data_IF_470090408312
#
_entry.id   IF_470090408312
#
_cell.length_a   1.000
_cell.length_b   1.000
_cell.length_c   1.000
_cell.angle_alpha   90.00
_cell.angle_beta   90.00
_cell.angle_gamma   90.00
#
_symmetry.space_group_name_H-M   'P 1'
#
loop_
_entity.id
_entity.type
_entity.pdbx_description
1 polymer ?
#
# COMPACT_ATOMS: atom_id res chain seq x y z
N UNK A 1 -2.07 -9.82 20.95
CA UNK A 1 -2.45 -9.96 19.82
C UNK A 1 -1.38 -9.00 18.48
N UNK A 2 -0.11 -9.12 17.68
CA UNK A 2 -0.02 -9.04 17.04
C UNK A 2 -1.22 -8.42 15.84
N UNK A 3 -1.44 -7.09 15.48
CA UNK A 3 -2.46 -6.77 14.62
C UNK A 3 -2.19 -6.03 13.25
N UNK A 4 -2.56 -6.23 12.11
CA UNK A 4 -1.82 -5.69 11.40
C UNK A 4 -2.66 -4.14 11.27
N UNK A 5 -1.55 -3.33 10.87
CA UNK A 5 -1.56 -2.28 10.88
C UNK A 5 -1.94 -1.05 9.75
N UNK A 6 -0.97 -1.67 8.68
CA UNK A 6 -1.01 -1.58 7.64
C UNK A 6 -0.59 -2.23 6.76
N UNK A 7 -0.94 -2.77 5.40
CA UNK A 7 -0.90 -3.37 4.17
C UNK A 7 -0.99 -2.64 2.89
N UNK A 8 0.42 -2.60 2.44
CA UNK A 8 0.43 -1.63 1.13
C UNK A 8 1.21 -2.08 0.00
N UNK A 9 0.33 -2.04 -0.97
CA UNK A 9 1.05 -2.98 -1.90
C UNK A 9 1.34 -2.03 -3.28
N UNK A 10 2.52 -2.14 -3.84
CA UNK A 10 3.22 -1.59 -5.43
C UNK A 10 3.21 -2.34 -6.06
N UNK A 11 2.99 -1.98 -7.33
CA UNK A 11 3.26 -2.64 -8.22
C UNK A 11 3.91 -2.51 -9.33
N UNK A 12 5.21 -3.33 -9.15
CA UNK A 12 6.29 -3.39 -10.02
C UNK A 12 5.75 -4.12 -11.19
N UNK A 13 6.75 -4.36 -12.61
CA UNK A 13 7.03 -4.59 -13.76
C UNK A 13 6.54 -6.42 -13.54
N UNK A 14 7.05 -7.20 -12.96
CA UNK A 14 7.03 -8.75 -13.10
C UNK A 14 6.73 -8.94 -11.10
N UNK A 15 6.60 -7.91 -10.47
CA UNK A 15 6.04 -8.37 -9.19
C UNK A 15 5.89 -6.99 -8.59
N UNK A 16 5.05 -7.44 -7.24
CA UNK A 16 4.44 -7.05 -5.86
C UNK A 16 5.17 -6.23 -4.97
N UNK A 17 5.63 -5.30 -4.90
CA UNK A 17 6.47 -5.18 -3.49
C UNK A 17 5.26 -4.69 -2.25
N UNK A 18 5.50 -5.42 -1.45
CA UNK A 18 4.13 -5.81 -0.36
C UNK A 18 5.17 -4.76 0.78
N UNK A 19 4.66 -4.10 1.63
CA UNK A 19 4.79 -3.48 2.81
C UNK A 19 3.76 -3.96 4.07
N UNK A 20 3.93 -4.58 5.30
CA UNK A 20 3.41 -5.25 5.92
C UNK A 20 4.03 -4.70 7.50
N UNK A 21 2.69 -3.97 7.96
CA UNK A 21 3.22 -3.18 9.68
C UNK A 21 2.27 -4.56 10.60
N UNK A 22 2.23 -4.44 11.41
CA UNK A 22 1.83 -4.85 12.68
C UNK A 22 2.01 -3.98 13.74
N UNK A 23 0.80 -3.89 14.90
CA UNK A 23 0.82 -3.49 16.05
C UNK A 23 2.10 -3.67 16.95
N UNK A 24 2.39 -4.72 17.15
CA UNK A 24 3.38 -5.23 18.02
C UNK A 24 4.42 -6.38 16.75
N UNK A 25 5.31 -6.48 17.98
CA UNK A 25 6.38 -7.52 17.30
C UNK A 25 5.67 -8.93 16.80
N UNK A 26 5.86 -9.09 15.37
CA UNK A 26 5.08 -10.22 15.00
C UNK A 26 6.23 -11.04 14.64
N UNK A 27 5.76 -12.92 15.01
CA UNK A 27 6.83 -13.81 15.76
C UNK A 27 6.04 -15.09 14.75
N UNK A 28 4.54 -14.73 13.96
CA UNK A 28 4.16 -15.55 13.00
C UNK A 28 4.72 -16.24 11.59
N UNK A 29 4.00 -16.92 10.85
CA UNK A 29 4.36 -16.99 9.06
C UNK A 29 3.92 -16.25 8.44
N UNK A 30 3.93 -15.55 7.29
CA UNK A 30 3.28 -15.07 6.22
C UNK A 30 3.79 -15.72 4.69
N UNK A 31 2.93 -16.00 4.28
CA UNK A 31 3.57 -17.10 3.25
C UNK A 31 1.71 -16.77 1.85
N UNK A 32 1.91 -16.98 0.73
CA UNK A 32 1.00 -17.32 -0.29
C UNK A 32 0.45 -18.23 -0.13
N UNK A 33 -0.95 -18.12 -0.17
CA UNK A 33 -2.02 -19.27 0.37
C UNK A 33 -1.79 -20.58 -0.48
N UNK A 34 -1.50 -21.52 0.21
CA UNK A 34 -1.58 -23.04 -0.64
C UNK A 34 -0.35 -23.07 -0.97
N UNK A 35 0.79 -22.12 -0.86
CA UNK A 35 2.15 -22.40 -1.05
C UNK A 35 2.94 -22.17 0.01
N UNK A 36 3.06 -22.43 1.02
CA UNK A 36 3.92 -23.00 2.49
C UNK A 36 4.45 -23.53 2.57
N UNK A 37 4.59 -24.80 1.15
CA UNK A 37 5.33 -26.00 1.23
C UNK A 37 6.73 -25.33 0.49
N UNK A 38 6.79 -24.40 -0.56
CA UNK A 38 7.43 -23.29 -0.99
C UNK A 38 8.51 -22.25 -0.79
N UNK A 39 9.44 -22.77 0.43
CA UNK A 39 10.38 -22.07 1.22
C UNK A 39 10.47 -20.53 0.53
N UNK A 40 10.18 -20.20 -0.71
CA UNK A 40 10.49 -19.37 -2.02
C UNK A 40 9.19 -18.22 -1.86
N UNK A 41 8.37 -18.80 -1.14
CA UNK A 41 6.42 -18.12 -1.10
C UNK A 41 6.32 -17.91 0.60
N UNK A 42 6.91 -17.73 1.28
CA UNK A 42 7.35 -17.33 2.85
C UNK A 42 8.15 -16.09 2.70
N UNK A 43 7.44 -14.96 3.48
CA UNK A 43 7.67 -13.97 3.02
C UNK A 43 8.60 -13.25 4.49
N UNK A 44 7.80 -14.13 5.39
CA UNK A 44 7.84 -13.77 6.92
C UNK A 44 8.32 -15.19 7.53
N UNK A 45 9.62 -15.74 7.75
CA UNK A 45 9.86 -16.85 8.91
C UNK A 45 9.33 -16.59 9.89
N UNK A 46 9.00 -17.66 11.00
CA UNK A 46 8.50 -17.12 12.00
C UNK A 46 9.48 -16.65 13.11
N UNK A 47 9.21 -16.47 14.44
CA UNK A 47 10.45 -15.95 15.10
C UNK A 47 11.30 -14.90 14.43
N UNK A 48 10.50 -14.24 13.83
CA UNK A 48 11.56 -12.54 13.06
C UNK A 48 11.30 -11.58 14.23
N UNK A 49 10.41 -11.58 15.13
CA UNK A 49 10.07 -10.85 16.04
C UNK A 49 10.09 -9.04 15.42
N UNK A 50 9.75 -8.60 13.95
CA UNK A 50 9.73 -6.99 13.83
C UNK A 50 8.44 -6.67 13.79
N UNK A 51 8.34 -5.55 13.56
CA UNK A 51 6.73 -5.12 13.64
C UNK A 51 6.39 -4.53 11.84
N UNK A 52 7.17 -4.44 10.66
CA UNK A 52 7.84 -3.96 9.57
C UNK A 52 8.37 -4.80 8.81
N UNK A 53 8.00 -5.41 8.05
CA UNK A 53 8.07 -6.23 6.70
C UNK A 53 7.85 -6.10 5.81
N UNK A 54 9.16 -5.81 4.62
CA UNK A 54 9.18 -5.43 3.07
C UNK A 54 9.41 -6.93 2.59
N UNK A 55 8.73 -7.22 1.26
CA UNK A 55 8.81 -8.24 0.68
C UNK A 55 8.54 -8.25 -1.26
N UNK A 56 9.01 -9.23 -1.58
CA UNK A 56 8.28 -9.17 -3.24
C UNK A 56 7.88 -10.49 -3.66
N UNK A 57 6.08 -10.25 -4.22
CA UNK A 57 5.68 -10.93 -4.64
C UNK A 57 5.98 -10.99 -6.27
N UNK A 58 6.72 -12.47 -6.85
CA UNK A 58 6.18 -12.43 -8.25
C UNK A 58 5.48 -12.87 -9.01
N UNK A 59 5.04 -12.36 -10.40
CA UNK A 59 3.85 -12.12 -10.77
C UNK A 59 3.66 -13.99 -11.46
N UNK A 60 4.95 -14.48 -11.59
CA UNK A 60 5.31 -15.62 -12.55
C UNK A 60 4.76 -17.27 -11.46
N UNK A 61 5.06 -16.55 -9.86
CA UNK A 61 5.08 -17.66 -8.84
C UNK A 61 4.26 -17.53 -7.72
N UNK A 62 4.26 -18.11 -6.89
CA UNK A 62 3.65 -18.23 -5.58
C UNK A 62 2.34 -18.21 -5.50
N UNK A 63 1.47 -18.70 -6.43
CA UNK A 63 -0.10 -18.93 -6.27
C UNK A 63 -0.70 -17.43 -7.13
N UNK A 64 0.16 -17.03 -8.03
CA UNK A 64 -0.27 -15.40 -8.39
C UNK A 64 -0.93 -15.63 -9.57
N UNK A 65 -2.06 -15.07 -9.76
CA UNK A 65 -3.38 -15.60 -10.77
C UNK A 65 -3.26 -14.03 -11.38
N UNK A 66 -2.86 -14.09 -13.07
CA UNK A 66 -3.36 -12.99 -13.81
C UNK A 66 -4.80 -13.45 -14.08
N UNK A 67 -5.37 -12.52 -14.58
CA UNK A 67 -6.67 -12.47 -14.81
C UNK A 67 -7.00 -12.85 -16.69
N UNK A 68 -7.87 -13.38 -17.03
CA UNK A 68 -8.56 -14.21 -18.29
C UNK A 68 -8.14 -12.92 -19.29
N UNK A 69 -8.20 -11.71 -18.89
CA UNK A 69 -7.35 -11.03 -20.44
C UNK A 69 -5.79 -10.15 -19.72
N UNK A 70 -4.78 -10.30 -18.80
CA UNK A 70 -3.90 -10.12 -18.34
C UNK A 70 -4.27 -8.56 -17.51
N UNK A 71 -5.41 -8.27 -17.49
CA UNK A 71 -5.42 -6.47 -17.02
C UNK A 71 -4.71 -6.39 -15.76
N UNK A 72 -5.08 -7.55 -14.91
CA UNK A 72 -4.79 -7.55 -13.11
C UNK A 72 -3.81 -8.65 -12.75
N UNK A 73 -3.31 -8.40 -11.79
CA UNK A 73 -2.34 -9.52 -11.43
C UNK A 73 -3.03 -9.74 -9.77
N UNK A 74 -3.12 -11.42 -9.57
CA UNK A 74 -3.75 -10.98 -7.59
C UNK A 74 -2.96 -12.13 -7.41
N UNK A 75 -2.62 -11.83 -5.82
CA UNK A 75 -2.08 -13.13 -4.78
C UNK A 75 -2.83 -13.02 -3.57
N UNK A 76 -2.91 -14.01 -2.49
CA UNK A 76 -3.25 -13.85 -1.37
C UNK A 76 -2.31 -14.25 -0.71
N UNK A 77 -2.07 -13.09 0.31
CA UNK A 77 -1.54 -13.59 1.63
C UNK A 77 -2.07 -13.72 2.46
N UNK A 78 -1.47 -14.87 3.45
CA UNK A 78 -2.04 -15.47 4.46
C UNK A 78 -1.23 -15.17 5.74
N UNK A 79 -1.51 -14.61 6.75
CA UNK A 79 -1.37 -14.09 7.81
C UNK A 79 -1.48 -14.98 8.83
N UNK A 80 -0.67 -16.38 9.65
CA UNK A 80 -0.54 -16.99 10.48
C UNK A 80 0.09 -16.65 11.61
N UNK A 81 -0.47 -16.76 13.11
CA UNK A 81 -0.06 -16.01 14.04
C UNK A 81 0.74 -17.92 14.59
N UNK A 82 -0.11 -18.67 14.44
CA UNK A 82 1.06 -20.26 14.76
C UNK A 82 1.74 -20.88 13.56
N UNK A 83 2.58 -21.31 14.17
CA UNK A 83 3.45 -22.20 13.02
C UNK A 83 2.88 -23.36 12.39
N UNK A 84 2.50 -24.07 13.09
CA UNK A 84 1.99 -25.65 13.06
C UNK A 84 0.45 -25.62 12.65
N UNK A 85 -0.11 -24.62 13.06
CA UNK A 85 -2.20 -24.92 12.89
C UNK A 85 -2.60 -23.48 12.22
N UNK A 86 -3.15 -23.69 11.30
CA UNK A 86 -4.25 -23.10 10.95
C UNK A 86 -5.44 -22.53 11.59
N UNK A 87 -5.50 -21.24 12.88
CA UNK A 87 -6.66 -21.00 13.16
C UNK A 87 -7.49 -20.15 12.72
N UNK A 88 -8.98 -19.77 13.03
CA UNK A 88 -9.84 -19.03 13.18
C UNK A 88 -9.41 -17.43 13.14
N UNK A 89 -8.50 -17.25 13.45
CA UNK A 89 -8.17 -15.74 14.01
C UNK A 89 -7.11 -15.48 12.62
N UNK A 90 -6.66 -16.49 11.85
CA UNK A 90 -5.50 -16.33 10.84
C UNK A 90 -6.35 -15.52 9.95
N UNK A 91 -5.44 -14.72 9.13
CA UNK A 91 -6.02 -13.49 8.25
C UNK A 91 -5.46 -13.84 6.64
N UNK A 92 -6.38 -14.22 6.03
CA UNK A 92 -5.55 -13.84 4.04
C UNK A 92 -6.06 -12.56 3.84
N UNK A 93 -5.65 -11.78 3.14
CA UNK A 93 -5.56 -10.77 2.38
C UNK A 93 -5.05 -10.99 0.85
N UNK A 94 -6.25 -10.12 0.38
CA UNK A 94 -6.12 -10.60 -1.23
C UNK A 94 -5.39 -9.38 -1.44
N UNK A 95 -4.42 -9.66 -2.59
CA UNK A 95 -3.68 -8.26 -3.17
C UNK A 95 -3.89 -7.97 -4.43
N UNK A 96 -4.30 -6.83 -5.15
CA UNK A 96 -4.55 -6.94 -6.50
C UNK A 96 -3.87 -5.70 -7.45
N UNK A 97 -3.30 -5.78 -8.47
CA UNK A 97 -2.74 -4.81 -8.97
C UNK A 97 -3.18 -4.79 -10.62
N UNK A 98 -3.79 -3.63 -10.96
CA UNK A 98 -4.10 -3.53 -12.13
C UNK A 98 -3.33 -2.84 -12.91
N UNK A 99 -3.28 -2.77 -13.83
CA UNK A 99 -2.79 -1.88 -14.86
C UNK A 99 -3.81 -1.68 -16.12
N UNK A 100 -4.06 -0.38 -15.64
CA UNK A 100 -4.98 0.62 -16.25
C UNK A 100 -4.28 1.02 -18.10
N UNK A 101 -4.22 0.63 -19.22
CA UNK A 101 -3.82 1.12 -20.00
C UNK A 101 -4.52 2.12 -20.41
N UNK A 102 -3.99 3.55 -20.12
CA UNK A 102 -4.77 4.95 -20.13
C UNK A 102 -5.00 5.34 -21.72
N UNK A 103 -5.61 4.83 -22.43
CA UNK A 103 -5.98 5.05 -22.94
C UNK A 103 -8.19 5.41 -23.05
N UNK A 104 -8.46 4.56 -22.22
CA UNK A 104 -10.29 4.95 -21.57
C UNK A 104 -10.19 5.50 -19.85
N UNK A 105 -9.72 6.48 -19.85
CA UNK A 105 -9.86 7.17 -18.47
C UNK A 105 -11.40 7.76 -18.57
N UNK A 106 -12.32 7.27 -18.47
CA UNK A 106 -13.53 7.83 -18.41
C UNK A 106 -13.48 7.72 -16.49
N UNK A 107 -12.64 9.07 -15.66
CA UNK A 107 -12.67 8.74 -14.75
C UNK A 107 -13.90 8.72 -13.74
N UNK A 108 -13.84 7.56 -13.19
CA UNK A 108 -14.97 7.62 -12.30
C UNK A 108 -14.10 7.09 -10.63
N UNK A 109 -13.31 8.52 -10.40
CA UNK A 109 -12.92 8.50 -9.39
C UNK A 109 -13.79 9.35 -8.50
N UNK A 110 -14.56 8.56 -7.12
CA UNK A 110 -15.29 9.67 -6.36
C UNK A 110 -14.97 10.81 -5.91
N UNK A 111 -15.42 11.93 -6.31
CA UNK A 111 -14.63 13.45 -5.47
C UNK A 111 -14.38 12.94 -4.27
N UNK A 112 -13.27 13.50 -3.88
CA UNK A 112 -12.47 13.44 -2.71
C UNK A 112 -13.53 15.01 -2.35
N UNK A 113 -13.84 14.49 -1.33
CA UNK A 113 -14.34 16.38 -0.99
C UNK A 113 -13.55 16.54 -0.11
N UNK A 114 -12.74 17.68 -0.84
CA UNK A 114 -11.44 18.52 -0.15
C UNK A 114 -12.78 19.62 0.48
N UNK A 115 -12.63 19.40 2.07
CA UNK A 115 -13.01 20.38 2.66
C UNK A 115 -12.41 21.70 2.67
N UNK A 116 -13.05 22.61 1.93
CA UNK A 116 -12.50 24.06 1.92
C UNK A 116 -11.44 24.40 2.43
N UNK A 117 -10.19 24.36 1.75
CA UNK A 117 -9.14 25.10 2.54
C UNK A 117 -9.61 26.69 1.88
N UNK A 118 -9.68 27.37 3.01
CA UNK A 118 -9.87 28.62 2.96
C UNK A 118 -9.10 29.56 2.10
N UNK A 119 -8.99 30.15 0.78
CA UNK A 119 -8.22 30.79 -0.32
C UNK A 119 -8.42 32.08 0.74
N UNK A 120 -7.32 32.19 1.36
CA UNK A 120 -7.15 33.86 1.70
C UNK A 120 -6.38 34.45 0.80
N UNK A 121 -7.71 35.80 0.20
CA UNK A 121 -7.21 36.14 -1.08
C UNK A 121 -6.81 37.26 -0.15
N UNK A 122 -5.31 37.35 -0.25
CA UNK A 122 -4.55 38.79 -0.13
C UNK A 122 -4.60 39.19 -1.64
N UNK A 123 -5.60 41.13 -1.40
CA UNK A 123 -5.94 41.97 -2.00
C UNK A 123 -4.36 42.71 -2.14
N UNK A 124 -3.74 42.22 -3.09
CA UNK A 124 -2.52 43.16 -2.86
C UNK A 124 -2.64 44.72 -4.25
N UNK A 125 -2.51 45.45 -4.19
CA UNK A 125 -3.01 46.79 -4.82
C UNK A 125 -1.89 47.34 -5.74
N UNK A 126 -1.63 47.37 -6.99
CA UNK A 126 -0.95 47.25 -7.82
C UNK A 126 -0.69 48.82 -7.78
N UNK A 127 0.54 49.23 -7.44
CA UNK A 127 1.16 50.33 -8.05
C UNK A 127 2.38 50.20 -8.77
N UNK A 128 2.69 50.69 -9.96
CA UNK A 128 3.46 50.81 -11.03
C UNK A 128 4.85 50.59 -10.89
N UNK A 129 5.68 50.23 -9.67
CA UNK A 129 7.17 50.10 -9.86
C UNK A 129 7.61 49.04 -8.48
N UNK A 130 8.48 47.99 -9.06
CA UNK A 130 8.77 46.73 -8.31
C UNK A 130 9.35 47.18 -7.03
N UNK A 131 8.69 46.90 -6.03
CA UNK A 131 8.72 46.75 -4.46
C UNK A 131 8.51 45.96 -3.75
N UNK A 132 9.44 44.98 -3.25
CA UNK A 132 9.41 43.45 -2.54
C UNK A 132 9.34 44.07 -1.35
N UNK A 133 7.74 43.93 -0.57
CA UNK A 133 7.47 43.75 0.71
C UNK A 133 8.09 42.97 1.35
N UNK A 134 8.94 43.35 2.41
CA UNK A 134 9.30 42.08 3.24
C UNK A 134 8.38 42.19 4.51
N UNK A 135 8.77 40.80 4.87
CA UNK A 135 7.63 40.36 5.96
C UNK A 135 7.56 40.92 6.96
N UNK A 136 8.16 42.17 7.80
CA UNK A 136 8.13 42.64 8.28
C UNK A 136 7.24 44.11 8.25
N UNK A 137 6.60 44.64 7.30
CA UNK A 137 5.64 45.45 7.05
C UNK A 137 4.28 45.48 7.51
N UNK A 138 3.92 44.26 8.02
CA UNK A 138 2.80 44.29 8.17
C UNK A 138 2.45 44.22 9.73
N UNK A 139 3.21 45.00 10.54
CA UNK A 139 3.08 44.86 11.61
C UNK A 139 2.82 46.95 11.87
N UNK A 140 1.99 47.28 12.12
CA UNK A 140 1.17 48.23 12.61
C UNK A 140 -0.47 48.70 13.02
#
# INVERSE_FOLDING_TARGET
MPAIQSLEVMCGKDHMDVHLSFSQPFEGIVSSKGQHADPRCIYVPPSTGQTFFSFRIAYARCGTKPDMHGQFYENTVVVQYDKDLLEVWDEAKRLRCEWFNDYEKTASKPPMVIADLDVIQLDFRGMDTFTIIQPSDVIT
#
